data_IF_215863259620
#
_entry.id   IF_215863259620
#
_cell.length_a   1.000
_cell.length_b   1.000
_cell.length_c   1.000
_cell.angle_alpha   90.00
_cell.angle_beta   90.00
_cell.angle_gamma   90.00
#
_symmetry.space_group_name_H-M   'P 1'
#
loop_
_entity.id
_entity.type
_entity.pdbx_description
1 polymer ?
#
# COMPACT_ATOMS: atom_id res chain seq x y z
N UNK A 1 10.76 9.33 -16.47
CA UNK A 1 10.44 9.34 -14.74
C UNK A 1 9.35 10.77 -14.49
N UNK A 2 9.79 12.01 -15.33
CA UNK A 2 8.58 13.13 -15.07
C UNK A 2 7.19 12.73 -15.88
N UNK A 3 7.41 11.55 -16.62
CA UNK A 3 5.91 11.47 -17.44
C UNK A 3 5.15 10.74 -16.96
N UNK A 4 5.68 9.42 -15.81
CA UNK A 4 4.95 8.91 -14.68
C UNK A 4 4.45 9.58 -13.07
N UNK A 5 5.25 10.60 -13.28
CA UNK A 5 4.95 11.85 -12.20
C UNK A 5 4.03 12.63 -12.41
N UNK A 6 4.30 12.91 -13.81
CA UNK A 6 2.96 13.75 -14.19
C UNK A 6 1.72 13.02 -14.61
N UNK A 7 1.41 11.97 -15.24
CA UNK A 7 0.11 11.29 -14.57
C UNK A 7 -0.50 10.70 -13.64
N UNK A 8 0.76 10.56 -12.58
CA UNK A 8 0.16 10.00 -11.44
C UNK A 8 -0.42 11.66 -11.07
N UNK A 9 0.13 12.97 -10.62
CA UNK A 9 -1.00 14.02 -10.54
C UNK A 9 -1.82 14.18 -10.73
N UNK A 10 -2.27 13.62 -12.65
CA UNK A 10 -3.14 14.04 -12.82
C UNK A 10 -4.36 13.44 -12.25
N UNK A 11 -3.90 11.91 -11.65
CA UNK A 11 -5.09 10.89 -11.66
C UNK A 11 -5.51 11.24 -10.22
N UNK A 12 -4.71 11.62 -9.12
CA UNK A 12 -5.15 11.69 -7.93
C UNK A 12 -5.96 12.95 -7.67
N UNK A 13 -6.47 14.40 -8.84
CA UNK A 13 -7.84 14.86 -8.36
C UNK A 13 -9.07 14.09 -8.92
N UNK A 14 -8.68 13.26 -9.93
CA UNK A 14 -9.91 12.38 -10.20
C UNK A 14 -10.20 10.95 -9.21
N UNK A 15 -9.64 10.45 -8.82
CA UNK A 15 -9.11 9.85 -7.74
C UNK A 15 -10.21 10.05 -6.39
N UNK A 16 -9.92 11.44 -6.32
CA UNK A 16 -10.11 12.35 -4.92
C UNK A 16 -11.76 12.63 -5.26
N UNK A 17 -12.07 12.79 -6.30
CA UNK A 17 -13.44 12.85 -6.85
C UNK A 17 -14.25 11.36 -6.58
N UNK A 18 -13.88 10.80 -6.98
CA UNK A 18 -14.46 9.42 -7.05
C UNK A 18 -14.71 8.78 -5.56
N UNK A 19 -13.65 8.91 -4.85
CA UNK A 19 -13.61 8.36 -3.66
C UNK A 19 -14.46 9.84 -3.06
N UNK A 20 -14.68 11.01 -2.91
CA UNK A 20 -15.84 11.50 -2.69
C UNK A 20 -17.57 11.01 -2.67
N UNK A 21 -17.44 11.12 -3.60
CA UNK A 21 -18.96 10.31 -4.49
C UNK A 21 -19.58 9.05 -4.21
N UNK A 22 -18.29 8.20 -4.11
CA UNK A 22 -18.62 7.11 -4.12
C UNK A 22 -18.52 5.97 -2.65
N UNK A 23 -17.33 6.69 -1.44
CA UNK A 23 -16.50 5.69 -0.75
C UNK A 23 -16.62 6.53 0.49
N UNK A 24 -17.27 7.76 0.62
CA UNK A 24 -17.17 8.54 1.55
C UNK A 24 -17.55 8.30 2.74
N UNK A 25 -18.64 7.41 3.01
CA UNK A 25 -19.29 6.73 4.61
C UNK A 25 -19.33 5.41 4.39
N UNK A 26 -18.25 4.23 3.53
CA UNK A 26 -18.95 2.99 3.53
C UNK A 26 -19.28 2.32 4.56
N UNK A 27 -19.40 2.55 5.63
CA UNK A 27 -20.00 2.18 6.75
C UNK A 27 -21.81 2.82 7.12
N UNK A 28 -21.79 4.23 7.02
CA UNK A 28 -23.06 4.67 7.21
C UNK A 28 -23.64 3.92 6.16
N UNK A 29 -23.26 3.92 4.49
CA UNK A 29 -23.84 3.64 3.70
C UNK A 29 -24.48 2.13 3.74
N UNK A 30 -23.18 1.55 4.35
CA UNK A 30 -23.61 -0.07 4.53
C UNK A 30 -25.05 -0.40 5.23
N UNK A 31 -25.11 0.39 6.60
CA UNK A 31 -26.24 0.77 7.17
C UNK A 31 -27.65 1.11 6.96
N UNK A 32 -27.34 2.12 6.16
CA UNK A 32 -28.61 2.77 5.26
C UNK A 32 -29.37 1.37 4.72
N UNK A 33 -28.26 0.86 3.90
CA UNK A 33 -28.72 -0.01 2.66
C UNK A 33 -29.27 -1.20 3.45
N UNK A 34 -28.88 -1.76 4.79
CA UNK A 34 -29.21 -3.06 5.72
C UNK A 34 -30.63 -2.22 6.18
N UNK A 35 -30.76 -1.24 6.64
CA UNK A 35 -31.80 -0.82 7.33
C UNK A 35 -33.29 -0.58 6.66
N UNK A 36 -32.90 -0.05 4.86
CA UNK A 36 -33.95 -0.22 3.92
C UNK A 36 -34.45 -1.37 3.34
N UNK A 37 -33.80 -2.42 3.26
CA UNK A 37 -33.51 -4.25 2.59
C UNK A 37 -34.56 -4.18 4.48
N UNK A 38 -34.45 -4.28 5.40
CA UNK A 38 -34.82 -4.31 6.26
C UNK A 38 -36.53 -4.13 6.66
N UNK A 39 -36.92 -2.76 5.72
CA UNK A 39 -38.17 -1.95 5.71
C UNK A 39 -38.71 -2.68 4.76
N UNK A 40 -38.34 -2.93 3.28
CA UNK A 40 -38.93 -3.54 2.52
C UNK A 40 -39.24 -4.78 2.36
N UNK A 41 -38.57 -5.84 3.37
CA UNK A 41 -38.89 -7.06 3.97
C UNK A 41 -40.00 -6.75 4.82
N UNK A 42 -39.91 -6.24 6.13
CA UNK A 42 -41.29 -5.71 6.85
C UNK A 42 -42.28 -5.93 5.77
N UNK A 43 -42.55 -4.89 5.04
CA UNK A 43 -43.46 -4.24 4.47
C UNK A 43 -43.95 -5.57 3.07
N UNK A 44 -42.86 -6.62 3.01
CA UNK A 44 -43.41 -7.57 1.92
C UNK A 44 -44.09 -9.01 2.86
N UNK A 45 -43.16 -9.04 3.85
CA UNK A 45 -44.39 -9.85 4.89
C UNK A 45 -45.83 -9.54 5.45
N UNK A 46 -46.17 -8.09 5.39
CA UNK A 46 -47.44 -7.38 5.46
C UNK A 46 -48.24 -7.98 4.13
N UNK A 47 -47.65 -8.28 3.24
CA UNK A 47 -48.39 -8.39 1.74
C UNK A 47 -47.37 -8.60 0.89
N UNK A 48 -47.31 -10.06 0.68
CA UNK A 48 -46.27 -11.13 0.40
C UNK A 48 -46.86 -11.49 -1.13
N UNK A 49 -47.90 -11.39 -1.95
CA UNK A 49 -48.38 -11.34 -3.25
C UNK A 49 -47.96 -10.14 -3.88
N UNK A 50 -47.96 -8.71 -3.28
CA UNK A 50 -47.68 -7.92 -4.51
C UNK A 50 -46.86 -7.77 -5.26
N UNK A 51 -46.20 -7.60 -6.27
CA UNK A 51 -45.49 -7.65 -7.34
C UNK A 51 -44.32 -6.47 -7.36
N UNK A 52 -44.79 -5.06 -6.84
CA UNK A 52 -43.86 -4.33 -6.50
C UNK A 52 -43.41 -3.98 -4.99
N UNK A 53 -43.97 -4.92 -4.26
CA UNK A 53 -42.83 -4.71 -2.96
C UNK A 53 -41.98 -5.58 -3.70
N UNK A 54 -42.10 -7.19 -3.94
CA UNK A 54 -41.22 -7.82 -4.72
C UNK A 54 -40.22 -7.01 -5.49
N UNK A 55 -40.17 -6.71 -5.66
CA UNK A 55 -39.29 -6.12 -6.80
C UNK A 55 -38.82 -4.63 -6.33
N UNK A 56 -39.47 -3.83 -5.03
CA UNK A 56 -38.52 -3.14 -4.42
C UNK A 56 -37.51 -3.87 -3.17
N UNK A 57 -38.15 -5.51 -2.75
CA UNK A 57 -36.81 -5.73 -1.98
C UNK A 57 -35.49 -6.32 -2.62
N UNK A 58 -36.01 -6.74 -3.80
CA UNK A 58 -35.03 -7.10 -4.54
C UNK A 58 -34.00 -6.52 -5.35
N UNK A 59 -34.42 -5.35 -5.44
CA UNK A 59 -33.65 -3.96 -5.86
C UNK A 59 -32.82 -3.29 -4.58
N UNK A 60 -33.38 -3.39 -3.31
CA UNK A 60 -32.87 -3.14 -1.95
C UNK A 60 -31.95 -4.34 -1.63
N UNK A 61 -31.71 -5.63 -1.66
CA UNK A 61 -31.12 -6.29 -1.64
C UNK A 61 -29.38 -6.68 -2.36
N UNK A 62 -30.02 -6.65 -3.84
CA UNK A 62 -28.51 -6.22 -4.98
C UNK A 62 -27.94 -4.61 -4.19
N UNK A 63 -28.49 -3.55 -3.91
CA UNK A 63 -27.81 -2.34 -3.33
C UNK A 63 -27.12 -2.89 -1.74
N UNK A 64 -27.74 -3.22 -1.06
CA UNK A 64 -27.24 -4.09 0.43
C UNK A 64 -25.63 -4.80 -0.04
N UNK A 65 -26.34 -5.96 -1.05
CA UNK A 65 -25.17 -6.59 -1.41
C UNK A 65 -24.20 -6.17 -1.52
N UNK A 66 -24.19 -5.63 -2.34
CA UNK A 66 -23.22 -4.53 -3.10
C UNK A 66 -22.45 -3.24 -2.20
N UNK A 67 -23.37 -2.44 -1.32
CA UNK A 67 -22.75 -1.87 -0.21
C UNK A 67 -21.87 -2.47 0.88
N UNK A 68 -22.54 -4.16 1.38
CA UNK A 68 -21.65 -4.67 2.44
C UNK A 68 -20.85 -5.18 1.53
N UNK A 69 -20.46 -5.38 0.11
CA UNK A 69 -19.27 -6.22 0.03
C UNK A 69 -18.36 -5.22 -0.03
N UNK A 70 -18.53 -3.94 -0.70
CA UNK A 70 -17.63 -2.75 -0.84
C UNK A 70 -17.15 -2.40 0.89
N UNK A 71 -17.80 -2.26 1.96
CA UNK A 71 -17.53 -1.96 3.39
C UNK A 71 -16.33 -3.32 3.98
N UNK A 72 -16.86 -4.67 3.35
CA UNK A 72 -15.62 -5.69 4.13
C UNK A 72 -14.60 -5.43 3.13
N UNK A 73 -14.74 -4.91 2.00
CA UNK A 73 -13.02 -4.84 0.67
C UNK A 73 -12.41 -3.67 1.64
N UNK A 74 -12.95 -2.34 2.24
CA UNK A 74 -12.25 -1.53 2.88
C UNK A 74 -12.01 -2.13 3.92
N UNK A 75 -12.41 -2.37 4.56
CA UNK A 75 -12.28 -3.50 6.15
C UNK A 75 -10.76 -4.09 5.74
N UNK A 76 -10.99 -4.76 4.96
CA UNK A 76 -9.89 -6.38 4.67
C UNK A 76 -9.01 -5.51 4.29
N UNK A 77 -8.66 -4.40 3.53
CA UNK A 77 -7.36 -3.60 2.73
C UNK A 77 -6.81 -2.85 4.20
N UNK A 78 -7.95 -2.17 4.94
CA UNK A 78 -7.42 -1.91 6.24
C UNK A 78 -6.58 -2.57 6.87
N UNK A 79 -6.95 -4.24 7.30
CA UNK A 79 -6.63 -5.02 8.29
C UNK A 79 -5.05 -5.11 7.76
N UNK A 80 -5.00 -5.36 6.02
CA UNK A 80 -4.05 -5.79 5.55
C UNK A 80 -3.61 -7.17 5.96
N UNK A 81 -4.43 -8.20 6.28
CA UNK A 81 -4.19 -9.21 6.95
C UNK A 81 -4.69 -10.50 5.44
N UNK A 82 -3.41 -11.02 4.87
CA UNK A 82 -4.07 -11.93 3.84
C UNK A 82 -5.02 -13.69 3.94
N UNK A 83 -5.36 -13.43 5.69
CA UNK A 83 -5.62 -15.00 6.27
C UNK A 83 -7.36 -14.77 6.41
N UNK A 84 -7.63 -13.61 5.85
CA UNK A 84 -9.76 -13.84 6.08
C UNK A 84 -10.29 -14.32 4.51
N UNK A 85 -9.26 -15.69 4.04
CA UNK A 85 -9.93 -16.62 3.31
C UNK A 85 -11.40 -16.78 3.94
N UNK A 86 -12.42 -16.55 2.75
CA UNK A 86 -13.67 -17.24 3.02
C UNK A 86 -14.47 -18.01 4.63
N UNK A 87 -14.46 -16.98 4.82
CA UNK A 87 -15.53 -17.30 6.48
C UNK A 87 -16.01 -16.96 7.55
N UNK A 88 -16.18 -15.38 8.08
CA UNK A 88 -16.44 -15.05 8.73
C UNK A 88 -16.99 -13.66 8.58
N UNK A 89 -18.20 -13.32 8.84
CA UNK A 89 -18.54 -12.20 8.68
C UNK A 89 -18.09 -11.04 9.90
N UNK A 90 -17.49 -9.98 9.64
CA UNK A 90 -17.35 -8.94 9.99
C UNK A 90 -17.61 -8.92 11.32
N UNK A 91 -16.76 -10.05 11.94
CA UNK A 91 -17.34 -9.99 13.77
C UNK A 91 -16.56 -9.10 14.78
N UNK A 92 -17.29 -9.18 15.66
CA UNK A 92 -16.45 -8.59 16.98
C UNK A 92 -15.04 -9.19 17.07
N UNK A 93 -14.76 -10.08 16.73
CA UNK A 93 -13.34 -10.85 16.26
C UNK A 93 -12.18 -9.59 15.37
N UNK A 94 -13.20 -9.64 14.43
CA UNK A 94 -12.65 -8.61 13.34
C UNK A 94 -11.90 -7.34 13.64
N UNK A 95 -13.31 -6.88 14.34
CA UNK A 95 -12.94 -5.42 14.91
C UNK A 95 -11.54 -5.37 16.03
N UNK A 96 -11.65 -6.72 17.02
CA UNK A 96 -10.87 -6.59 17.89
C UNK A 96 -9.73 -6.49 17.50
N UNK A 97 -9.23 -7.37 16.43
CA UNK A 97 -8.40 -7.44 15.94
C UNK A 97 -7.46 -6.33 15.38
N UNK A 98 -8.09 -5.73 14.55
CA UNK A 98 -8.35 -3.93 13.77
C UNK A 98 -7.62 -3.30 14.87
N UNK A 99 -8.36 -3.41 16.15
CA UNK A 99 -7.69 -2.21 17.52
C UNK A 99 -6.53 -2.57 17.99
N UNK A 100 -6.58 -4.39 17.84
CA UNK A 100 -5.13 -5.03 18.90
C UNK A 100 -4.26 -4.37 18.14
N UNK A 101 -4.33 -4.42 16.51
CA UNK A 101 -2.96 -3.89 15.67
C UNK A 101 -3.07 -2.43 15.80
N UNK A 102 -3.96 -1.61 15.51
CA UNK A 102 -3.57 0.02 15.98
C UNK A 102 -3.05 0.21 17.29
N UNK A 103 -3.42 -0.50 18.17
CA UNK A 103 -2.50 -0.48 19.83
C UNK A 103 -1.30 -0.95 19.90
N UNK A 104 -0.85 -2.25 18.41
CA UNK A 104 0.32 -2.86 18.68
C UNK A 104 0.70 -1.75 18.01
N UNK A 105 0.89 -1.08 16.96
CA UNK A 105 1.33 -0.16 16.26
C UNK A 105 1.00 1.46 16.41
N UNK A 106 0.70 1.58 17.52
CA UNK A 106 0.98 2.54 18.33
C UNK A 106 2.42 3.11 19.46
N UNK A 107 3.04 4.17 18.84
CA UNK A 107 4.33 4.40 19.16
C UNK A 107 3.81 5.22 20.30
N UNK A 108 3.77 4.87 21.65
CA UNK A 108 3.59 5.88 23.02
C UNK A 108 5.19 6.12 23.49
N UNK A 109 5.57 5.34 23.77
CA UNK A 109 6.94 5.86 24.04
C UNK A 109 8.43 5.18 23.47
N UNK A 110 9.40 5.76 23.18
CA UNK A 110 10.58 5.00 22.80
C UNK A 110 11.69 4.66 23.95
N UNK A 111 12.93 4.15 23.82
CA UNK A 111 13.74 3.71 24.50
C UNK A 111 15.42 4.56 23.99
N UNK A 112 15.31 5.73 24.04
CA UNK A 112 17.01 6.20 23.34
C UNK A 112 18.16 5.24 23.57
N UNK A 113 18.80 5.60 22.96
CA UNK A 113 20.46 5.07 22.91
C UNK A 113 21.42 4.94 24.25
N UNK A 114 20.26 6.19 25.33
CA UNK A 114 21.05 6.01 26.88
C UNK A 114 19.98 5.31 27.46
N UNK A 115 19.11 4.94 26.89
CA UNK A 115 18.46 3.68 27.97
C UNK A 115 17.12 5.16 28.74
N UNK A 116 17.23 5.85 27.57
CA UNK A 116 15.96 6.99 28.81
C UNK A 116 14.58 6.75 28.16
N UNK A 117 13.57 6.96 28.78
CA UNK A 117 12.11 6.57 28.26
C UNK A 117 11.58 7.93 27.27
N UNK A 118 11.29 7.75 26.22
CA UNK A 118 11.10 9.56 25.13
C UNK A 118 8.91 8.97 25.09
N UNK A 119 8.69 10.29 25.28
CA UNK A 119 7.10 9.67 25.19
C UNK A 119 6.62 11.24 24.65
N UNK A 120 7.23 12.03 24.49
CA UNK A 120 7.17 13.27 23.56
C UNK A 120 7.09 12.72 21.85
N UNK A 121 5.66 13.58 21.25
CA UNK A 121 6.14 12.74 19.97
C UNK A 121 7.09 13.59 19.08
N UNK A 122 7.41 15.09 19.23
CA UNK A 122 8.78 15.47 18.50
C UNK A 122 10.02 14.74 19.14
N UNK A 123 10.20 14.57 20.23
CA UNK A 123 11.83 14.02 20.61
C UNK A 123 11.59 12.26 20.54
N UNK A 124 10.23 11.63 20.03
CA UNK A 124 10.17 10.07 19.53
C UNK A 124 10.39 10.13 17.98
N UNK A 125 10.49 11.27 17.06
CA UNK A 125 10.66 11.30 15.91
C UNK A 125 12.44 11.74 15.43
N UNK A 126 12.66 12.84 16.74
CA UNK A 126 14.81 12.67 16.52
C UNK A 126 15.11 11.47 16.80
N UNK A 127 14.64 10.61 17.66
CA UNK A 127 15.62 9.63 18.34
C UNK A 127 15.40 8.85 17.17
N UNK A 128 14.21 8.64 16.86
CA UNK A 128 14.14 7.28 15.12
C UNK A 128 15.19 8.25 14.29
N UNK A 129 15.38 9.27 13.79
CA UNK A 129 16.13 9.82 13.12
C UNK A 129 17.33 9.71 12.91
N UNK A 130 17.89 9.98 14.40
CA UNK A 130 19.40 9.99 14.52
C UNK A 130 19.58 8.31 14.71
N UNK A 131 18.86 7.15 15.40
CA UNK A 131 18.85 5.97 15.28
C UNK A 131 19.36 5.17 13.82
N UNK A 132 18.31 5.66 13.11
CA UNK A 132 18.51 5.46 11.03
C UNK A 132 19.68 5.95 11.01
N UNK A 133 19.62 7.20 11.10
CA UNK A 133 21.28 8.16 10.87
C UNK A 133 22.37 7.15 11.02
N UNK A 134 22.10 6.61 12.34
CA UNK A 134 23.85 6.65 12.86
C UNK A 134 24.03 4.66 12.14
N UNK A 135 22.19 3.95 11.78
CA UNK A 135 22.27 2.74 11.56
C UNK A 135 23.04 2.62 9.64
N UNK A 136 22.33 3.98 8.99
CA UNK A 136 22.56 3.67 7.67
C UNK A 136 24.13 4.23 7.63
N UNK A 137 24.60 5.30 8.35
CA UNK A 137 25.99 5.24 8.24
C UNK A 137 26.17 6.54 9.08
N UNK A 138 27.52 6.08 9.31
CA UNK A 138 28.40 7.58 10.28
C UNK A 138 29.21 7.78 9.12
N UNK A 139 29.83 9.22 9.37
CA UNK A 139 31.38 9.79 8.05
C UNK A 139 32.34 9.26 9.08
N UNK A 140 33.23 8.20 8.65
CA UNK A 140 34.58 8.21 9.34
C UNK A 140 35.28 8.65 8.90
N UNK A 141 35.81 9.59 9.91
CA UNK A 141 36.94 10.85 9.09
C UNK A 141 38.39 9.98 9.02
N UNK A 142 38.93 9.14 9.79
CA UNK A 142 40.09 8.13 9.32
C UNK A 142 39.54 7.01 9.27
N UNK A 143 38.85 6.67 7.42
CA UNK A 143 38.84 5.39 6.84
C UNK A 143 39.98 5.02 6.31
N UNK A 144 40.49 3.85 6.65
CA UNK A 144 41.96 3.74 6.36
C UNK A 144 41.90 3.43 4.76
N UNK A 145 42.38 3.51 3.35
CA UNK A 145 42.20 3.14 2.12
C UNK A 145 42.40 2.05 2.27
N UNK A 146 41.89 1.25 0.98
CA UNK A 146 41.32 -0.41 1.17
C UNK A 146 43.24 -0.17 0.31
N UNK A 147 43.79 -1.25 0.93
CA UNK A 147 45.20 -2.37 0.95
C UNK A 147 45.15 -2.60 -1.00
N UNK A 148 44.75 -2.12 -1.81
CA UNK A 148 45.07 -3.05 -2.80
C UNK A 148 46.23 -3.80 -3.25
N UNK A 149 46.99 -4.44 -2.73
CA UNK A 149 48.11 -5.40 -2.57
C UNK A 149 47.38 -6.62 -2.14
N UNK A 150 46.21 -6.37 -0.46
CA UNK A 150 45.31 -7.08 -0.16
C UNK A 150 43.96 -7.53 -0.82
N UNK A 151 43.63 -6.37 -1.60
CA UNK A 151 42.76 -6.98 -2.66
C UNK A 151 42.89 -7.77 -3.61
N UNK A 152 44.14 -7.50 -4.04
CA UNK A 152 44.42 -8.03 -5.59
C UNK A 152 44.72 -9.52 -5.68
N UNK A 153 45.07 -9.81 -3.96
CA UNK A 153 44.95 -11.85 -3.98
C UNK A 153 43.57 -12.17 -3.12
N UNK A 154 42.28 -11.47 -3.43
CA UNK A 154 41.07 -12.20 -3.52
C UNK A 154 40.90 -12.96 -4.19
N UNK A 155 39.28 -13.41 -4.74
CA UNK A 155 39.16 -14.07 -5.68
C UNK A 155 38.38 -12.73 -6.90
N UNK A 156 38.83 -12.79 -8.11
CA UNK A 156 38.23 -11.73 -9.02
C UNK A 156 37.30 -11.97 -9.47
N UNK A 157 36.14 -11.26 -10.05
CA UNK A 157 34.98 -11.89 -10.78
C UNK A 157 35.76 -11.62 -12.68
N UNK A 158 35.27 -13.32 -12.74
CA UNK A 158 35.69 -13.86 -14.24
C UNK A 158 35.40 -13.21 -15.25
N UNK A 159 35.67 -12.88 -16.28
CA UNK A 159 35.24 -11.70 -17.51
C UNK A 159 33.84 -12.13 -17.82
N UNK A 160 33.15 -13.23 -17.90
CA UNK A 160 31.75 -13.91 -17.78
C UNK A 160 31.05 -13.15 -16.79
N UNK A 161 31.38 -13.32 -15.46
CA UNK A 161 30.44 -12.83 -14.79
C UNK A 161 30.58 -10.56 -14.57
N UNK A 162 31.71 -10.35 -14.69
CA UNK A 162 31.80 -9.09 -15.51
C UNK A 162 31.11 -9.06 -16.28
N UNK A 163 30.72 -9.49 -17.60
CA UNK A 163 29.74 -9.14 -18.45
C UNK A 163 28.37 -9.11 -18.16
N UNK A 164 28.20 -10.13 -17.36
CA UNK A 164 26.40 -10.57 -16.81
C UNK A 164 26.13 -9.04 -15.95
N UNK A 165 26.80 -8.78 -14.83
CA UNK A 165 27.15 -8.09 -14.04
C UNK A 165 26.62 -6.37 -14.28
N UNK A 166 27.37 -6.19 -15.39
CA UNK A 166 27.85 -4.73 -16.43
C UNK A 166 26.48 -5.22 -17.63
N UNK A 167 25.56 -6.05 -17.89
CA UNK A 167 24.27 -6.10 -18.78
C UNK A 167 23.09 -5.21 -18.25
N UNK A 168 23.38 -4.54 -19.46
CA UNK A 168 21.33 -3.75 -19.76
C UNK A 168 20.54 -4.60 -18.74
N UNK A 169 19.70 -3.81 -18.12
CA UNK A 169 18.29 -4.26 -17.39
C UNK A 169 17.50 -3.91 -18.14
N UNK A 170 16.99 -5.40 -17.89
CA UNK A 170 15.55 -5.50 -19.39
C UNK A 170 14.37 -4.84 -18.41
N UNK A 171 13.08 -4.68 -19.16
CA UNK A 171 12.07 -4.25 -19.08
C UNK A 171 11.50 -5.53 -18.39
N UNK A 172 11.36 -6.83 -18.54
CA UNK A 172 11.68 -8.31 -17.92
C UNK A 172 11.73 -8.15 -16.95
N UNK A 173 12.94 -7.60 -16.65
CA UNK A 173 13.28 -7.98 -15.20
C UNK A 173 12.82 -6.78 -13.88
N UNK A 174 12.66 -5.34 -14.96
CA UNK A 174 11.54 -4.61 -14.30
C UNK A 174 10.34 -4.81 -13.50
N UNK A 175 9.51 -5.68 -15.19
CA UNK A 175 8.23 -6.34 -14.54
C UNK A 175 8.19 -7.15 -13.59
N UNK A 176 9.31 -8.28 -13.52
CA UNK A 176 8.88 -9.58 -12.63
C UNK A 176 9.12 -8.80 -11.24
N UNK A 177 10.06 -7.74 -11.29
CA UNK A 177 10.24 -7.15 -9.81
C UNK A 177 9.56 -6.13 -9.46
N UNK A 178 8.28 -5.63 -10.15
CA UNK A 178 7.22 -4.81 -9.72
C UNK A 178 6.16 -5.75 -9.14
N UNK A 179 6.22 -7.24 -10.18
CA UNK A 179 4.57 -8.03 -10.00
C UNK A 179 5.35 -8.93 -8.49
N UNK A 180 6.52 -9.25 -8.31
CA UNK A 180 6.88 -9.78 -6.79
C UNK A 180 6.56 -8.86 -5.89
N UNK A 181 6.23 -7.33 -5.99
CA UNK A 181 6.10 -6.67 -4.49
C UNK A 181 4.36 -7.28 -4.25
N UNK A 182 3.76 -8.26 -3.36
CA UNK A 182 2.55 -7.93 -2.98
C UNK A 182 1.14 -7.16 -3.20
N UNK A 183 0.32 -6.82 -3.37
CA UNK A 183 -0.29 -5.86 -3.88
C UNK A 183 -1.00 -5.18 -2.90
N UNK A 184 -1.04 -6.29 -1.88
CA UNK A 184 -1.93 -5.55 -0.51
C UNK A 184 -0.93 -4.75 0.51
N UNK A 185 -0.08 -4.80 0.32
CA UNK A 185 1.69 -4.21 0.87
C UNK A 185 1.22 -2.68 0.80
N UNK A 186 2.05 -1.64 1.81
CA UNK A 186 1.49 -0.18 1.80
C UNK A 186 2.00 0.26 0.97
N UNK A 187 1.06 1.40 0.25
CA UNK A 187 1.12 2.24 -0.89
C UNK A 187 2.75 3.31 -0.41
N UNK A 188 3.44 3.53 -1.68
CA UNK A 188 4.63 4.42 -0.82
C UNK A 188 4.17 5.79 -0.79
N UNK A 189 4.93 7.07 -0.78
CA UNK A 189 4.43 8.53 -0.59
C UNK A 189 3.93 8.83 -1.74
N UNK A 190 3.88 8.30 -3.14
CA UNK A 190 2.81 8.88 -4.13
C UNK A 190 1.16 8.51 -3.98
N UNK A 191 0.90 7.52 -2.49
CA UNK A 191 -0.11 7.22 -2.09
C UNK A 191 -1.16 6.02 -3.51
N UNK A 192 -0.08 5.49 -3.76
CA UNK A 192 -0.24 4.14 -4.96
C UNK A 192 0.02 3.08 -4.40
N UNK A 193 -1.16 2.02 -4.79
CA UNK A 193 -0.73 0.25 -4.29
C UNK A 193 -0.07 -0.60 -5.05
N UNK A 194 0.69 -1.47 -5.19
CA UNK A 194 1.65 -1.92 -6.05
C UNK A 194 0.07 -2.90 -6.90
N UNK A 195 -0.74 -2.95 -6.24
CA UNK A 195 -2.29 -3.03 -7.54
C UNK A 195 -2.49 -2.32 -8.49
N UNK A 196 -2.47 -1.16 -8.07
CA UNK A 196 -2.55 -0.06 -9.51
C UNK A 196 -1.51 -0.17 -9.87
N UNK A 197 -0.52 -0.22 -9.98
CA UNK A 197 1.25 0.09 -11.00
C UNK A 197 0.55 -1.93 -11.87
N UNK A 198 0.50 -2.84 -11.03
CA UNK A 198 0.11 -3.97 -12.05
C UNK A 198 -1.06 -3.87 -12.62
N UNK A 199 -1.88 -3.71 -12.26
CA UNK A 199 -3.66 -3.47 -12.97
C UNK A 199 -3.47 -2.75 -14.36
N UNK A 200 -2.42 -1.51 -14.02
CA UNK A 200 -2.24 -0.71 -15.11
C UNK A 200 -1.07 -0.82 -16.06
N UNK A 201 -0.32 -2.01 -15.64
CA UNK A 201 0.94 -2.13 -16.60
C UNK A 201 1.13 -2.27 -18.20
N UNK A 202 -0.20 -2.41 -18.70
CA UNK A 202 -0.18 -2.01 -20.45
C UNK A 202 -0.23 -0.32 -20.45
N UNK A 203 -0.66 0.22 -19.40
CA UNK A 203 -1.09 1.66 -19.84
C UNK A 203 0.70 2.76 -19.20
N UNK A 204 1.12 1.89 -18.54
CA UNK A 204 1.83 2.51 -17.49
C UNK A 204 3.38 2.20 -17.53
N UNK A 205 3.11 0.87 -17.81
CA UNK A 205 4.87 -0.19 -17.90
C UNK A 205 5.73 0.53 -18.60
N UNK A 206 5.75 0.96 -20.04
CA UNK A 206 6.92 1.46 -20.65
C UNK A 206 7.65 2.80 -20.22
N UNK A 207 6.80 3.65 -19.41
CA UNK A 207 7.32 5.12 -18.84
C UNK A 207 7.62 4.75 -17.28
N UNK A 208 7.35 3.78 -16.66
CA UNK A 208 7.95 2.93 -15.77
C UNK A 208 9.18 2.50 -16.14
N UNK A 209 9.58 1.36 -16.85
CA UNK A 209 10.92 0.82 -17.42
C UNK A 209 11.70 2.11 -17.64
N UNK A 210 11.41 3.03 -18.40
CA UNK A 210 11.98 4.13 -18.76
C UNK A 210 12.51 5.62 -17.64
N UNK A 211 11.97 5.41 -16.71
CA UNK A 211 12.24 6.15 -15.65
C UNK A 211 13.10 5.16 -14.51
N UNK A 212 12.81 3.79 -14.48
CA UNK A 212 13.65 2.94 -13.49
C UNK A 212 15.62 3.33 -14.55
N UNK A 213 15.49 2.71 -16.07
CA UNK A 213 16.67 2.75 -16.96
C UNK A 213 17.37 4.02 -16.43
N UNK A 214 16.34 5.16 -16.52
CA UNK A 214 16.94 6.56 -16.36
C UNK A 214 17.55 6.41 -14.77
N UNK A 215 16.59 6.70 -13.54
CA UNK A 215 17.55 6.29 -12.45
C UNK A 215 19.09 5.11 -12.37
N UNK A 216 18.94 4.20 -13.13
CA UNK A 216 20.01 3.27 -12.79
C UNK A 216 20.81 3.53 -13.59
N UNK A 217 20.98 4.91 -14.56
CA UNK A 217 22.04 5.29 -15.43
C UNK A 217 22.53 6.62 -14.90
N UNK A 218 21.87 7.45 -14.36
CA UNK A 218 22.43 8.52 -13.69
C UNK A 218 22.77 8.71 -12.18
N UNK A 219 21.86 8.17 -11.69
CA UNK A 219 21.63 8.07 -10.00
C UNK A 219 20.84 9.10 -9.40
N UNK A 220 19.98 9.57 -10.12
CA UNK A 220 19.24 10.69 -9.70
C UNK A 220 17.41 10.17 -9.81
N UNK A 221 16.65 10.50 -9.03
CA UNK A 221 15.93 10.18 -8.39
C UNK A 221 14.77 11.47 -8.11
N UNK A 222 13.54 11.93 -8.89
CA UNK A 222 12.82 13.13 -8.22
C UNK A 222 12.10 12.65 -6.84
N UNK A 223 12.23 14.45 -6.20
CA UNK A 223 11.59 14.43 -4.91
C UNK A 223 10.38 13.68 -4.82
N UNK A 224 9.69 13.95 -5.64
CA UNK A 224 8.26 13.31 -5.42
C UNK A 224 8.31 11.68 -5.63
N UNK A 225 9.18 11.03 -5.57
CA UNK A 225 9.06 9.45 -5.40
C UNK A 225 9.57 9.19 -4.02
N UNK A 226 10.63 9.91 -3.74
CA UNK A 226 11.20 9.98 -2.52
C UNK A 226 11.27 10.63 -1.23
#
# INVERSE_FOLDING_TARGET
MYQVVAKLKALKPVFKQINQEGFTDLHAASISADKELKHCQESLLLDPLNPVLQQEELNARVTFTQAHKNYQSFLHQKAKTSWTRDGDDNTTVFHASLKARNNQNRILSIVDAQGTRVDEPGKITEVFLNYYQQLLGTKMMNRRKVIGQVLNKGPIVTTQQNLTLMAPITDAEIKNAMFAIPGSKAPGPDGYSSFFFQDNWDLLGSDICDAVRSFLHSGKILKEIN
#
